data_IF_694965966872
#
_entry.id   IF_694965966872
#
_cell.length_a   1.000
_cell.length_b   1.000
_cell.length_c   1.000
_cell.angle_alpha   90.00
_cell.angle_beta   90.00
_cell.angle_gamma   90.00
#
_symmetry.space_group_name_H-M   'P 1'
#
loop_
_entity.id
_entity.type
_entity.pdbx_description
1 polymer ?
#
# COMPACT_ATOMS: atom_id res chain seq x y z
N UNK A 1 -17.74 -0.59 -6.65
CA UNK A 1 -18.01 0.01 -5.10
C UNK A 1 -19.45 0.39 -5.75
N UNK A 2 -20.07 -0.39 -6.63
CA UNK A 2 -21.31 -0.12 -6.80
C UNK A 2 -22.57 -0.46 -6.30
N UNK A 3 -22.18 -1.71 -5.81
CA UNK A 3 -23.53 -2.68 -4.62
C UNK A 3 -23.54 -1.38 -3.18
N UNK A 4 -22.92 -0.76 -3.23
CA UNK A 4 -22.74 0.62 -1.62
C UNK A 4 -22.69 -0.41 -0.23
N UNK A 5 -22.00 -1.62 -0.50
CA UNK A 5 -21.73 -1.85 1.10
C UNK A 5 -20.42 -2.11 1.31
N UNK A 6 -19.55 -1.09 1.01
CA UNK A 6 -18.54 -0.84 1.48
C UNK A 6 -18.42 0.21 0.89
N UNK A 7 -17.18 1.39 1.99
CA UNK A 7 -16.73 2.79 2.14
C UNK A 7 -15.56 2.52 1.13
N UNK A 8 -14.68 1.61 0.88
CA UNK A 8 -13.72 1.63 0.16
C UNK A 8 -13.52 -0.07 0.12
N UNK A 9 -12.30 -0.52 -0.81
CA UNK A 9 -12.23 -1.66 -1.37
C UNK A 9 -11.17 -2.24 -0.55
N UNK A 10 -9.74 -1.78 -0.19
CA UNK A 10 -8.65 -1.66 0.71
C UNK A 10 -8.56 -0.40 1.51
N UNK A 11 -7.98 -0.62 2.93
CA UNK A 11 -7.24 0.59 3.61
C UNK A 11 -5.64 -0.61 4.08
N UNK A 12 -5.39 0.89 4.06
CA UNK A 12 -3.46 0.56 4.33
C UNK A 12 -3.41 1.12 5.55
N UNK A 13 -2.16 0.56 6.60
CA UNK A 13 -2.34 0.90 7.81
C UNK A 13 -0.89 1.86 7.98
N UNK A 14 -0.30 2.31 6.90
CA UNK A 14 1.42 3.04 6.72
C UNK A 14 1.45 2.84 4.99
N UNK A 15 2.37 4.20 5.31
CA UNK A 15 2.90 4.52 3.91
C UNK A 15 4.07 3.84 3.42
N UNK A 16 4.60 2.97 4.62
CA UNK A 16 6.04 2.58 4.43
C UNK A 16 6.22 1.12 4.22
N UNK A 17 6.50 0.58 5.14
CA UNK A 17 6.86 -1.06 5.29
C UNK A 17 5.12 -1.55 4.94
N UNK A 18 4.28 -1.34 5.51
CA UNK A 18 3.25 -2.35 4.72
C UNK A 18 2.52 -2.00 3.57
N UNK A 19 2.61 -0.50 2.83
CA UNK A 19 2.91 -0.30 1.70
C UNK A 19 3.79 -0.85 0.68
N UNK A 20 5.12 -1.35 1.09
CA UNK A 20 5.73 -1.61 0.46
C UNK A 20 5.94 -2.22 -0.73
N UNK A 21 5.28 -4.00 -0.32
CA UNK A 21 4.70 -4.73 -1.62
C UNK A 21 3.91 -3.77 -2.76
N UNK A 22 2.89 -2.53 -2.55
CA UNK A 22 2.83 -1.81 -3.89
C UNK A 22 3.63 -0.99 -3.94
N UNK A 23 3.95 -0.29 -3.59
CA UNK A 23 5.08 0.51 -3.96
C UNK A 23 6.02 -0.34 -5.14
N UNK A 24 6.44 -1.72 -5.05
CA UNK A 24 7.61 -2.77 -5.57
C UNK A 24 6.65 -3.22 -6.51
N UNK A 25 5.88 -3.95 -6.54
CA UNK A 25 4.69 -4.09 -7.38
C UNK A 25 4.83 -4.20 -9.41
N UNK A 26 5.25 -2.60 -9.40
CA UNK A 26 5.47 -2.81 -10.86
C UNK A 26 7.11 -2.45 -11.33
N UNK A 27 7.77 -3.31 -10.68
CA UNK A 27 9.32 -3.59 -10.91
C UNK A 27 10.03 -2.35 -9.88
N UNK A 28 9.54 -1.24 -9.10
CA UNK A 28 10.14 -0.67 -8.42
C UNK A 28 11.25 -1.39 -7.34
N UNK A 29 12.06 -0.33 -6.74
CA UNK A 29 13.51 -0.66 -5.54
C UNK A 29 13.99 -0.12 -4.83
N UNK A 30 15.09 0.06 -4.04
CA UNK A 30 15.37 0.77 -3.29
C UNK A 30 16.56 1.39 -3.49
N UNK A 31 17.41 0.32 -3.25
CA UNK A 31 18.64 -0.03 -3.53
C UNK A 31 19.12 -1.20 -4.58
N UNK A 32 19.77 -1.00 -5.97
CA UNK A 32 19.96 -1.72 -7.10
C UNK A 32 20.39 -3.17 -6.52
N UNK A 33 20.48 -4.20 -6.59
CA UNK A 33 21.00 -5.52 -5.67
C UNK A 33 21.33 -6.24 -7.14
N UNK A 34 22.98 -6.95 -7.72
CA UNK A 34 23.62 -7.18 -9.03
C UNK A 34 23.98 -8.59 -8.57
N UNK A 35 23.26 -9.23 -7.22
CA UNK A 35 23.41 -10.60 -6.82
C UNK A 35 24.28 -11.12 -5.90
N UNK A 36 25.17 -9.25 -5.73
CA UNK A 36 26.55 -9.59 -4.35
C UNK A 36 26.44 -8.89 -3.13
N UNK A 37 24.89 -7.92 -3.82
CA UNK A 37 24.68 -6.95 -2.68
C UNK A 37 24.09 -5.83 -3.43
N UNK A 38 23.41 -4.98 -2.29
CA UNK A 38 22.85 -3.55 -2.71
C UNK A 38 24.19 -2.50 -2.67
N UNK A 39 24.19 -1.91 -4.30
CA UNK A 39 24.33 -0.25 -4.68
C UNK A 39 23.93 0.68 -3.95
N UNK A 40 24.27 1.50 -2.75
CA UNK A 40 23.68 2.60 -2.41
C UNK A 40 23.48 3.79 -3.17
N UNK A 41 24.45 3.64 -4.41
CA UNK A 41 24.40 4.74 -5.48
C UNK A 41 23.49 4.86 -6.87
N UNK A 42 22.97 3.33 -6.78
CA UNK A 42 21.77 2.63 -7.61
C UNK A 42 20.26 2.86 -6.98
N UNK A 43 19.92 4.52 -6.55
CA UNK A 43 18.71 4.46 -5.89
C UNK A 43 17.66 4.55 -6.62
N UNK A 44 16.70 3.46 -6.73
CA UNK A 44 15.21 3.25 -7.15
C UNK A 44 13.95 3.85 -7.11
N UNK A 45 14.27 4.87 -5.89
CA UNK A 45 13.15 5.81 -5.46
C UNK A 45 12.52 6.05 -6.97
N UNK A 46 12.71 6.84 -7.79
CA UNK A 46 12.32 7.66 -9.09
C UNK A 46 12.10 6.58 -10.17
N UNK A 47 12.63 5.65 -10.22
CA UNK A 47 12.37 4.41 -10.80
C UNK A 47 11.28 4.48 -11.78
N UNK A 48 11.24 4.14 -13.38
CA UNK A 48 9.49 3.93 -13.46
C UNK A 48 8.53 3.13 -12.53
N UNK A 49 9.44 2.28 -12.13
CA UNK A 49 8.51 0.95 -11.92
C UNK A 49 7.79 1.73 -10.48
N UNK A 50 8.84 2.38 -9.24
CA UNK A 50 8.27 3.45 -8.63
C UNK A 50 6.98 4.61 -8.71
N UNK A 51 7.12 5.23 -9.90
CA UNK A 51 6.53 6.06 -10.42
C UNK A 51 5.14 5.13 -10.89
N UNK A 52 4.98 4.15 -11.76
CA UNK A 52 3.94 3.81 -11.78
C UNK A 52 3.14 3.44 -11.01
N UNK A 53 4.00 2.61 -9.49
CA UNK A 53 2.98 2.38 -8.06
C UNK A 53 2.70 3.52 -7.84
N UNK A 54 3.13 4.68 -7.58
CA UNK A 54 2.67 5.80 -7.01
C UNK A 54 1.18 6.46 -8.20
N UNK A 55 1.71 6.21 -9.30
CA UNK A 55 0.13 6.52 -10.38
C UNK A 55 -0.95 5.79 -9.87
N UNK A 56 -0.88 3.85 -9.85
CA UNK A 56 -1.51 3.65 -9.54
C UNK A 56 -2.23 3.84 -8.33
N UNK A 57 -1.51 4.00 -7.48
CA UNK A 57 -1.99 4.10 -5.68
C UNK A 57 -3.14 5.52 -5.77
N UNK A 58 -2.37 6.87 -6.57
CA UNK A 58 -3.40 8.02 -6.41
C UNK A 58 -4.75 8.01 -7.41
N UNK A 59 -4.12 7.05 -8.65
CA UNK A 59 -5.64 6.84 -9.01
C UNK A 59 -6.41 6.13 -8.55
N UNK A 60 -5.94 5.14 -8.10
CA UNK A 60 -7.04 4.13 -7.03
C UNK A 60 -7.66 4.89 -5.47
N UNK A 61 -6.95 5.66 -4.54
CA UNK A 61 -7.59 6.26 -3.67
C UNK A 61 -8.38 7.82 -4.73
N UNK A 62 -8.10 8.51 -5.58
CA UNK A 62 -9.21 9.04 -6.17
C UNK A 62 -10.04 8.54 -6.76
N UNK A 63 -10.54 7.36 -7.15
CA UNK A 63 -11.43 6.07 -7.64
C UNK A 63 -12.43 6.05 -6.24
N UNK A 64 -11.50 6.00 -4.80
CA UNK A 64 -12.56 5.44 -3.78
C UNK A 64 -12.46 3.93 -3.63
N UNK A 65 -11.47 3.11 -4.40
CA UNK A 65 -11.25 1.92 -4.13
C UNK A 65 -9.94 1.84 -2.95
N UNK A 66 -9.18 2.60 -3.08
CA UNK A 66 -8.23 2.40 -1.36
C UNK A 66 -8.25 3.65 -0.47
N UNK A 67 -8.53 3.49 0.38
CA UNK A 67 -8.95 4.81 1.61
C UNK A 67 -8.00 5.87 1.45
N UNK A 68 -8.40 6.64 1.99
CA UNK A 68 -7.88 8.27 1.49
C UNK A 68 -6.72 8.45 3.55
N UNK A 69 -7.27 7.39 4.08
CA UNK A 69 -6.57 7.20 5.41
C UNK A 69 -5.43 6.20 5.59
N UNK A 70 -3.93 6.48 6.05
CA UNK A 70 -3.19 5.39 6.74
C UNK A 70 -3.19 5.13 7.76
N UNK A 71 -4.09 5.98 8.31
CA UNK A 71 -3.84 5.57 9.93
C UNK A 71 -4.27 4.66 10.90
N UNK A 72 -3.53 3.62 11.67
CA UNK A 72 -3.25 2.59 12.31
C UNK A 72 -4.71 1.97 12.61
N UNK A 73 -5.16 2.89 13.30
CA UNK A 73 -6.48 2.42 14.47
C UNK A 73 -7.86 3.23 13.17
N UNK A 74 -8.10 3.90 12.73
CA UNK A 74 -8.86 3.93 11.33
C UNK A 74 -9.22 2.97 10.82
N UNK A 75 -7.90 2.86 9.89
CA UNK A 75 -7.97 1.33 9.09
C UNK A 75 -8.43 0.02 9.69
N UNK A 76 -7.82 -0.30 11.04
CA UNK A 76 -8.56 -1.51 11.92
C UNK A 76 -9.75 -1.04 11.96
N UNK A 77 -10.59 -0.24 12.99
CA UNK A 77 -11.94 0.22 12.79
C UNK A 77 -12.98 -0.10 11.38
N UNK A 78 -12.35 0.40 10.45
CA UNK A 78 -12.97 0.33 9.28
C UNK A 78 -13.21 -1.36 8.94
N UNK A 79 -11.71 -1.96 8.83
CA UNK A 79 -12.08 -3.71 8.48
C UNK A 79 -13.05 -4.75 9.83
N UNK A 80 -12.63 -4.52 11.11
CA UNK A 80 -12.99 -4.84 11.88
C UNK A 80 -14.83 -4.52 12.03
N UNK A 81 -15.55 -3.44 11.78
CA UNK A 81 -16.90 -3.56 11.89
C UNK A 81 -17.44 -3.75 10.32
N UNK A 82 -16.24 -4.39 9.51
CA UNK A 82 -17.05 -4.64 7.95
C UNK A 82 -17.48 -3.65 7.30
N UNK A 83 -16.98 -2.16 7.27
CA UNK A 83 -17.21 -1.07 6.43
C UNK A 83 -16.08 -1.51 5.34
N UNK A 84 -15.08 -2.11 5.53
CA UNK A 84 -14.08 -2.46 4.16
C UNK A 84 -14.00 -3.56 4.39
N UNK A 85 -13.65 -4.49 3.12
CA UNK A 85 -13.74 -6.27 2.96
C UNK A 85 -12.05 -6.67 3.17
N UNK A 86 -11.25 -5.31 3.09
CA UNK A 86 -9.70 -5.54 2.77
C UNK A 86 -8.99 -4.54 3.84
N UNK A 87 -7.89 -5.00 4.45
CA UNK A 87 -6.83 -4.18 5.49
C UNK A 87 -5.17 -4.57 4.63
N UNK A 88 -4.63 -3.65 4.76
CA UNK A 88 -3.14 -4.17 4.62
C UNK A 88 -2.11 -3.85 5.82
N UNK A 89 -1.99 -4.64 6.80
CA UNK A 89 -1.51 -5.03 7.77
C UNK A 89 -0.45 -6.10 8.09
N UNK A 90 0.71 -6.13 8.66
CA UNK A 90 1.29 -7.22 9.48
C UNK A 90 1.11 -8.04 10.25
N UNK A 91 1.68 -9.47 10.44
CA UNK A 91 1.31 -10.30 11.40
C UNK A 91 1.11 -9.57 12.64
N UNK A 92 1.39 -8.84 13.08
CA UNK A 92 1.10 -8.40 14.82
C UNK A 92 -0.27 -7.88 15.02
N UNK A 93 -1.13 -7.48 13.90
CA UNK A 93 -2.51 -7.18 13.85
C UNK A 93 -3.46 -8.73 14.15
N UNK A 94 -2.76 -9.60 14.03
CA UNK A 94 -3.74 -10.81 14.61
C UNK A 94 -4.19 -10.99 15.86
N UNK A 95 -3.98 -10.38 16.91
CA UNK A 95 -4.24 -10.28 17.98
C UNK A 95 -5.00 -9.35 18.43
N UNK A 96 -5.33 -8.30 17.61
CA UNK A 96 -5.86 -6.98 17.41
C UNK A 96 -7.34 -7.29 17.69
#
# INVERSE_FOLDING_TARGET
MDSGDATYALALTGTTYDMFPLQTAFGGYVFGNDGTGYNPEDVGIDSPGMIAAGEWLQENVKAGYISNSTDWDTAHLQFETGEIPFIMAGPWALDR
#
